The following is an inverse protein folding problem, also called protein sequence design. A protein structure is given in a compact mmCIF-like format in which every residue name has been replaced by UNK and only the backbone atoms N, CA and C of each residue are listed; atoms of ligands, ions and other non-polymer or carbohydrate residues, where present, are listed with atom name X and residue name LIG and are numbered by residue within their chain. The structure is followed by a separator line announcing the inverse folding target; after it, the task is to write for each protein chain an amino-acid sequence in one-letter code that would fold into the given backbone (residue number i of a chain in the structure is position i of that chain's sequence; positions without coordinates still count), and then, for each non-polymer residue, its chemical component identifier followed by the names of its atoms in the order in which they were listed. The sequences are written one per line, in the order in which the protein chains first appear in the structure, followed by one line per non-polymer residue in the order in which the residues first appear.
data_IF_744999387447
#
_entry.id   IF_744999387447
#
_cell.length_a   1.000
_cell.length_b   1.000
_cell.length_c   1.000
_cell.angle_alpha   90.00
_cell.angle_beta   90.00
_cell.angle_gamma   90.00
#
_symmetry.space_group_name_H-M   'P 1'
#
loop_
_entity.id
_entity.type
_entity.pdbx_description
1 polymer ?
#
# COMPACT_ATOMS: atom_id res chain seq x y z
N UNK A 1 26.04 -8.97 -7.17
CA UNK A 1 26.53 -7.54 -7.10
C UNK A 1 27.16 -7.77 -5.76
N UNK A 2 26.75 -8.55 -4.58
CA UNK A 2 27.68 -8.91 -3.63
C UNK A 2 29.15 -9.58 -3.58
N UNK A 3 29.29 -10.05 -4.39
CA UNK A 3 29.91 -11.15 -5.03
C UNK A 3 31.17 -10.62 -5.67
N UNK A 4 31.10 -8.80 -5.71
CA UNK A 4 31.90 -8.27 -6.49
C UNK A 4 32.78 -6.71 -5.16
N UNK A 5 31.96 -7.15 -4.31
CA UNK A 5 32.60 -5.82 -3.00
C UNK A 5 33.76 -6.12 -2.99
N UNK A 6 34.78 -4.93 -2.82
CA UNK A 6 35.73 -5.22 -2.38
C UNK A 6 36.04 -6.06 -0.67
N UNK A 7 37.23 -6.85 -0.86
CA UNK A 7 37.58 -7.13 1.01
C UNK A 7 38.01 -6.59 1.73
N UNK A 8 38.44 -5.19 0.74
CA UNK A 8 39.38 -4.32 1.65
C UNK A 8 38.29 -3.33 3.01
N UNK A 9 37.11 -3.30 2.75
CA UNK A 9 36.26 -2.69 3.27
C UNK A 9 35.25 -3.84 4.43
N UNK A 10 35.21 -3.62 5.79
CA UNK A 10 34.95 -4.46 6.37
C UNK A 10 33.56 -4.32 6.78
N UNK A 11 32.89 -4.73 5.86
CA UNK A 11 30.82 -4.49 6.04
C UNK A 11 30.41 -5.64 6.39
N UNK A 12 29.62 -5.58 7.46
CA UNK A 12 28.32 -6.45 7.95
C UNK A 12 27.41 -5.71 7.25
N UNK A 13 26.67 -6.52 6.87
CA UNK A 13 25.46 -6.31 6.19
C UNK A 13 24.57 -7.70 6.52
N UNK A 14 22.97 -7.00 7.22
CA UNK A 14 22.33 -7.61 7.76
C UNK A 14 21.01 -7.83 6.62
N UNK A 15 20.45 -8.77 6.02
CA UNK A 15 19.23 -8.93 5.19
C UNK A 15 18.36 -9.76 5.66
N UNK A 16 16.85 -9.40 5.52
CA UNK A 16 16.21 -9.91 5.71
C UNK A 16 14.83 -10.07 4.66
N UNK A 17 14.88 -11.36 4.71
CA UNK A 17 13.45 -11.58 3.30
C UNK A 17 12.65 -12.90 3.37
N UNK A 18 11.98 -13.31 2.60
CA UNK A 18 11.36 -14.38 3.09
C UNK A 18 12.14 -15.36 2.15
N UNK A 19 11.99 -16.78 2.69
CA UNK A 19 12.58 -17.67 2.35
C UNK A 19 12.19 -18.33 0.97
N UNK A 20 13.16 -18.15 -0.05
CA UNK A 20 12.43 -18.08 -2.08
C UNK A 20 13.65 -18.91 -2.46
N UNK A 21 13.56 -20.30 -2.74
CA UNK A 21 14.67 -21.23 -3.63
C UNK A 21 15.31 -19.77 -4.26
N UNK A 22 15.02 -19.09 -5.06
CA UNK A 22 15.79 -17.99 -5.83
C UNK A 22 16.82 -17.62 -4.33
N UNK A 23 16.83 -16.91 -3.47
CA UNK A 23 17.46 -16.46 -2.58
C UNK A 23 18.53 -17.69 -1.95
N UNK A 24 18.03 -18.42 -1.53
CA UNK A 24 19.06 -19.64 -1.40
C UNK A 24 20.50 -20.23 -1.90
N UNK A 25 19.72 -20.00 -3.52
CA UNK A 25 20.81 -20.19 -4.47
C UNK A 25 21.62 -19.30 -4.55
N UNK A 26 21.53 -18.29 -4.31
CA UNK A 26 22.18 -16.92 -4.66
C UNK A 26 23.10 -17.18 -3.84
N UNK A 27 22.68 -17.17 -2.27
CA UNK A 27 23.46 -16.94 -1.00
C UNK A 27 24.42 -18.22 -0.88
N UNK A 28 24.35 -19.51 -1.19
CA UNK A 28 24.60 -20.21 -1.29
C UNK A 28 25.85 -20.67 -1.92
N UNK A 29 26.21 -19.80 -3.68
CA UNK A 29 26.93 -19.31 -4.20
C UNK A 29 28.03 -18.47 -4.07
N UNK A 30 28.11 -17.95 -2.51
CA UNK A 30 28.53 -17.07 -1.91
C UNK A 30 30.13 -17.84 -1.62
N UNK A 31 29.26 -18.64 -0.66
CA UNK A 31 30.17 -19.95 -0.21
C UNK A 31 29.86 -19.90 1.20
N UNK A 32 30.22 -21.03 2.00
CA UNK A 32 29.60 -21.09 3.29
C UNK A 32 30.11 -20.33 4.39
N UNK A 33 31.63 -19.70 4.17
CA UNK A 33 31.95 -18.58 5.15
C UNK A 33 31.42 -17.49 5.23
N UNK A 34 30.53 -16.87 3.81
CA UNK A 34 30.28 -15.19 3.72
C UNK A 34 28.99 -15.22 3.90
N UNK A 35 28.56 -15.87 4.39
CA UNK A 35 27.07 -15.60 5.17
C UNK A 35 26.62 -16.49 6.04
N UNK A 36 25.59 -15.86 7.03
CA UNK A 36 24.69 -17.02 8.31
C UNK A 36 23.55 -16.96 7.67
N UNK A 37 22.64 -17.66 7.90
CA UNK A 37 21.28 -17.75 7.19
C UNK A 37 20.77 -18.34 8.76
N UNK A 38 19.76 -17.69 9.55
CA UNK A 38 18.50 -18.09 10.69
C UNK A 38 17.92 -17.95 10.17
N UNK A 39 16.85 -19.31 10.29
CA UNK A 39 15.60 -19.27 10.19
C UNK A 39 14.31 -18.79 11.19
N UNK A 40 13.53 -18.08 10.76
CA UNK A 40 12.53 -17.58 12.24
C UNK A 40 11.82 -18.61 11.93
N UNK A 41 11.66 -19.47 13.00
CA UNK A 41 10.38 -20.58 13.20
C UNK A 41 9.37 -19.59 14.32
N UNK A 42 7.93 -20.64 14.43
CA UNK A 42 7.03 -20.47 15.14
C UNK A 42 7.62 -20.44 16.67
N UNK A 43 8.29 -21.38 17.20
CA UNK A 43 8.66 -21.59 18.08
C UNK A 43 9.31 -20.39 18.41
N UNK A 44 10.39 -19.68 17.77
CA UNK A 44 11.09 -17.99 18.14
C UNK A 44 10.04 -17.06 18.66
N UNK A 45 8.78 -17.30 17.64
CA UNK A 45 7.65 -15.86 17.57
C UNK A 45 6.90 -16.11 18.73
N UNK A 46 6.16 -17.19 18.93
CA UNK A 46 5.04 -18.10 19.97
C UNK A 46 5.73 -17.03 21.10
N UNK A 47 6.75 -17.30 21.98
CA UNK A 47 6.98 -16.38 23.30
C UNK A 47 6.33 -14.61 23.15
N UNK A 48 7.36 -13.95 22.34
CA UNK A 48 6.51 -12.55 22.26
C UNK A 48 5.20 -11.97 21.31
N UNK A 49 4.47 -12.80 21.16
CA UNK A 49 3.17 -13.26 20.55
C UNK A 49 2.28 -13.26 22.10
N UNK A 50 2.66 -14.04 22.44
CA UNK A 50 2.43 -14.02 23.43
C UNK A 50 2.28 -13.27 24.34
N UNK A 51 3.19 -12.05 25.15
CA UNK A 51 3.73 -11.11 25.43
C UNK A 51 2.72 -10.16 24.82
N UNK A 52 2.79 -9.75 23.18
CA UNK A 52 1.74 -9.22 22.70
C UNK A 52 0.04 -9.18 23.07
N UNK A 53 -0.09 -10.56 22.84
CA UNK A 53 -1.51 -10.87 23.21
C UNK A 53 -1.80 -10.40 24.62
N UNK A 54 -0.92 -10.47 25.60
CA UNK A 54 -1.06 -10.29 26.49
C UNK A 54 -1.54 -8.97 27.05
N UNK A 55 -0.45 -8.13 26.48
CA UNK A 55 -0.74 -6.43 26.62
C UNK A 55 -1.56 -6.27 26.00
N UNK A 56 -2.10 -6.77 24.75
CA UNK A 56 -3.42 -5.90 24.24
C UNK A 56 -4.55 -6.20 24.60
N UNK A 57 -4.64 -7.40 24.86
CA UNK A 57 -6.01 -8.07 26.19
C UNK A 57 -6.00 -7.08 27.06
N UNK A 58 -5.23 -6.41 27.56
CA UNK A 58 -5.74 -5.84 29.01
C UNK A 58 -6.51 -4.53 28.37
N UNK A 59 -6.64 -4.09 27.27
CA UNK A 59 -7.66 -2.80 26.69
C UNK A 59 -9.04 -3.67 26.26
N UNK A 60 -8.72 -5.00 26.27
CA UNK A 60 -10.24 -5.91 25.96
C UNK A 60 -10.96 -5.58 27.02
N UNK A 61 -12.44 -5.48 27.26
CA UNK A 61 -13.24 -5.11 28.43
C UNK A 61 -13.76 -7.45 28.29
N UNK A 62 -13.15 -7.64 29.41
CA UNK A 62 -13.29 -9.00 29.84
C UNK A 62 -13.96 -8.94 31.46
N UNK A 63 -14.81 -9.85 31.82
CA UNK A 63 -15.31 -10.33 33.11
C UNK A 63 -13.83 -10.69 33.80
N UNK A 64 -13.67 -11.77 33.38
CA UNK A 64 -12.50 -12.29 34.80
C UNK A 64 -11.24 -12.14 33.38
N UNK A 65 -10.21 -12.60 34.55
CA UNK A 65 -8.75 -13.09 34.37
C UNK A 65 -9.15 -14.54 33.28
N UNK A 66 -9.59 -15.86 33.62
CA UNK A 66 -10.00 -16.73 33.61
C UNK A 66 -10.25 -16.99 31.69
N UNK A 67 -11.37 -16.22 31.40
CA UNK A 67 -11.92 -15.38 30.28
C UNK A 67 -10.86 -14.85 29.85
N UNK A 68 -9.94 -13.92 30.01
CA UNK A 68 -8.62 -13.45 29.53
C UNK A 68 -7.90 -13.96 28.74
N UNK A 69 -7.23 -15.26 29.53
CA UNK A 69 -6.39 -16.22 29.59
C UNK A 69 -6.73 -16.99 28.22
N UNK A 70 -8.14 -17.59 28.36
CA UNK A 70 -9.05 -18.46 27.52
C UNK A 70 -8.76 -17.49 25.81
N UNK A 71 -8.77 -16.52 26.26
CA UNK A 71 -8.97 -15.75 24.75
C UNK A 71 -7.09 -15.53 24.42
N UNK A 72 -6.34 -15.48 25.39
CA UNK A 72 -5.34 -15.92 24.93
C UNK A 72 -4.64 -17.06 24.16
N UNK A 73 -5.07 -17.84 24.84
CA UNK A 73 -4.55 -18.95 24.27
C UNK A 73 -5.25 -19.79 22.92
N UNK A 74 -6.40 -19.15 22.62
CA UNK A 74 -6.99 -19.61 21.63
C UNK A 74 -6.72 -18.75 20.33
N UNK A 75 -6.44 -17.46 20.54
CA UNK A 75 -5.49 -16.26 19.67
C UNK A 75 -4.14 -17.17 19.25
N UNK A 76 -3.41 -17.26 20.42
CA UNK A 76 -2.26 -18.12 19.98
C UNK A 76 -1.83 -19.68 19.77
N UNK A 77 -2.83 -20.35 19.71
CA UNK A 77 -2.96 -21.65 18.85
C UNK A 77 -3.65 -21.24 17.21
N UNK A 78 -4.51 -20.47 17.16
CA UNK A 78 -4.84 -20.01 15.61
C UNK A 78 -3.38 -19.39 14.67
N UNK A 79 -2.63 -18.30 15.49
CA UNK A 79 -1.98 -17.06 15.03
C UNK A 79 -0.37 -17.90 14.38
N UNK A 80 -0.31 -19.06 14.56
CA UNK A 80 0.89 -20.07 13.78
C UNK A 80 2.21 -19.36 13.39
N UNK A 81 2.52 -18.06 14.62
CA UNK A 81 3.51 -17.72 14.86
C UNK A 81 3.38 -16.10 13.78
N UNK A 82 2.51 -16.02 13.23
CA UNK A 82 2.13 -14.78 12.45
C UNK A 82 1.64 -13.56 13.24
N UNK A 83 2.72 -12.37 13.64
CA UNK A 83 2.78 -11.53 14.18
C UNK A 83 1.80 -10.57 13.54
N UNK A 84 1.54 -10.37 12.23
CA UNK A 84 0.35 -9.90 11.23
C UNK A 84 -1.00 -10.35 12.02
N UNK A 85 -1.02 -11.47 11.69
CA UNK A 85 -2.74 -11.89 11.74
C UNK A 85 -3.05 -12.09 13.51
N UNK A 86 -2.18 -12.16 14.42
CA UNK A 86 -2.61 -11.25 15.74
C UNK A 86 -2.94 -10.14 16.18
N UNK A 87 -2.19 -9.26 15.55
CA UNK A 87 -2.39 -7.92 15.48
C UNK A 87 -3.93 -7.60 14.94
N UNK A 88 -3.96 -8.07 13.60
CA UNK A 88 -5.17 -7.72 12.98
C UNK A 88 -6.63 -8.82 13.76
N UNK A 89 -6.54 -9.89 14.51
CA UNK A 89 -7.13 -10.34 15.09
C UNK A 89 -7.48 -9.69 16.15
N UNK A 90 -6.79 -9.00 16.82
CA UNK A 90 -6.83 -8.49 18.20
C UNK A 90 -7.66 -7.20 18.14
N UNK A 91 -7.37 -6.29 16.64
CA UNK A 91 -7.85 -5.31 16.39
C UNK A 91 -9.45 -5.47 16.23
N UNK A 92 -9.55 -6.63 15.22
CA UNK A 92 -11.24 -6.85 15.38
C UNK A 92 -11.84 -7.12 16.61
N UNK A 93 -11.36 -7.77 17.38
CA UNK A 93 -11.87 -8.28 18.19
C UNK A 93 -12.23 -7.17 19.26
N UNK A 94 -11.50 -6.12 19.32
CA UNK A 94 -11.71 -4.65 20.14
C UNK A 94 -12.72 -3.82 19.74
N UNK A 95 -12.94 -4.15 18.03
CA UNK A 95 -14.32 -3.99 17.65
C UNK A 95 -15.64 -4.59 18.10
N UNK A 96 -15.77 -5.68 18.99
CA UNK A 96 -16.90 -6.45 19.20
C UNK A 96 -17.36 -5.49 21.02
N UNK A 97 -18.36 -5.62 21.29
CA UNK A 97 -19.04 -5.44 21.84
C UNK A 97 -19.63 -6.02 23.08
N UNK A 98 -19.36 -7.29 22.68
CA UNK A 98 -19.56 -8.47 23.78
C UNK A 98 -18.81 -10.12 23.80
N UNK A 99 -19.00 -10.59 24.92
CA UNK A 99 -17.53 -11.77 25.28
C UNK A 99 -18.52 -13.01 23.89
N UNK A 100 -20.37 -13.17 23.70
CA UNK A 100 -20.14 -14.02 23.03
C UNK A 100 -19.90 -13.49 21.36
N UNK A 101 -19.95 -12.30 21.20
CA UNK A 101 -19.96 -11.98 19.91
C UNK A 101 -18.12 -11.69 19.63
N UNK A 102 -17.61 -11.58 20.48
CA UNK A 102 -15.80 -11.66 20.78
C UNK A 102 -15.66 -13.18 20.54
N UNK A 103 -15.99 -14.27 21.25
CA UNK A 103 -15.65 -15.98 20.86
C UNK A 103 -16.26 -16.15 19.45
N UNK A 104 -17.18 -16.04 19.28
CA UNK A 104 -17.60 -16.36 18.09
C UNK A 104 -16.83 -15.34 16.98
N UNK A 105 -16.73 -14.29 16.73
CA UNK A 105 -15.77 -13.75 16.19
C UNK A 105 -14.20 -14.57 15.58
N UNK A 106 -14.32 -14.77 16.87
CA UNK A 106 -12.90 -15.90 16.66
C UNK A 106 -12.67 -16.70 16.56
N UNK A 107 -13.82 -17.70 17.01
CA UNK A 107 -14.20 -19.05 16.04
C UNK A 107 -14.27 -19.19 14.35
N UNK A 108 -15.11 -17.56 13.70
CA UNK A 108 -15.41 -17.59 12.38
C UNK A 108 -13.90 -17.21 11.74
N UNK A 109 -13.15 -16.14 12.61
CA UNK A 109 -11.60 -15.91 12.12
C UNK A 109 -10.82 -16.86 11.44
N UNK A 110 -10.48 -16.97 9.92
CA UNK A 110 -10.09 -18.33 9.39
C UNK A 110 -7.74 -18.25 10.43
N UNK A 111 -7.35 -19.08 10.35
CA UNK A 111 -5.61 -18.83 10.92
C UNK A 111 -4.96 -18.52 9.55
N UNK A 112 -5.65 -18.22 8.33
CA UNK A 112 -4.98 -17.89 6.97
C UNK A 112 -5.38 -16.47 6.97
N UNK A 113 -4.07 -15.69 6.30
CA UNK A 113 -4.14 -14.32 6.60
C UNK A 113 -5.53 -13.80 4.93
N UNK A 114 -5.11 -14.94 3.93
CA UNK A 114 -6.46 -14.51 2.36
C UNK A 114 -8.17 -14.26 2.85
N UNK A 115 -8.50 -15.00 3.76
CA UNK A 115 -9.81 -14.48 4.11
C UNK A 115 -10.05 -13.69 5.20
N UNK A 116 -9.32 -13.54 6.16
CA UNK A 116 -9.36 -12.03 6.79
C UNK A 116 -9.75 -11.04 5.70
N UNK A 117 -8.64 -11.03 4.78
CA UNK A 117 -8.76 -10.13 3.52
C UNK A 117 -10.14 -10.05 2.71
N UNK A 118 -10.42 -11.33 2.18
CA UNK A 118 -12.38 -11.55 1.92
C UNK A 118 -13.18 -10.80 2.65
N UNK A 119 -12.87 -11.23 4.06
CA UNK A 119 -14.11 -10.62 5.20
C UNK A 119 -13.83 -9.32 4.60
N UNK A 120 -12.96 -8.67 4.84
CA UNK A 120 -12.58 -6.88 4.47
C UNK A 120 -13.41 -6.49 3.35
N UNK A 121 -12.92 -7.25 2.29
CA UNK A 121 -14.04 -6.39 1.07
C UNK A 121 -14.98 -7.17 1.16
N UNK A 122 -15.60 -8.14 1.61
CA UNK A 122 -17.49 -8.75 1.64
C UNK A 122 -17.51 -7.09 2.21
N UNK A 123 -16.73 -6.72 3.46
CA UNK A 123 -17.64 -5.45 4.17
C UNK A 123 -17.69 -4.24 3.25
N UNK A 124 -16.55 -3.50 2.38
CA UNK A 124 -16.27 -2.90 1.78
C UNK A 124 -17.32 -3.36 0.39
N UNK A 125 -17.85 -4.56 0.19
CA UNK A 125 -18.71 -4.16 -0.97
C UNK A 125 -20.45 -4.09 -0.63
N UNK A 126 -20.70 -4.10 1.04
CA UNK A 126 -22.00 -4.06 1.67
C UNK A 126 -22.29 -2.47 2.06
N UNK A 127 -21.17 -1.62 2.18
CA UNK A 127 -21.20 -0.48 2.26
C UNK A 127 -21.66 0.44 1.37
N UNK A 128 -22.65 1.33 1.89
CA UNK A 128 -23.65 2.23 0.81
C UNK A 128 -22.35 3.08 -0.03
N UNK A 129 -22.67 2.88 -1.35
CA UNK A 129 -22.12 4.29 -1.97
C UNK A 129 -20.94 3.99 -1.74
N UNK A 130 -19.54 4.50 -2.35
CA UNK A 130 -18.08 4.74 -2.37
C UNK A 130 -17.34 3.63 -3.26
N UNK A 131 -18.26 2.50 -3.67
CA UNK A 131 -16.86 1.66 -4.77
C UNK A 131 -16.28 2.03 -5.38
N UNK A 132 -16.43 2.81 -6.43
CA UNK A 132 -15.68 3.47 -7.20
C UNK A 132 -14.57 4.23 -6.83
N UNK A 133 -14.49 4.79 -5.51
CA UNK A 133 -13.88 5.81 -4.65
C UNK A 133 -12.70 4.44 -4.24
N UNK A 134 -13.63 3.16 -3.89
CA UNK A 134 -12.49 2.39 -3.02
C UNK A 134 -11.62 1.38 -3.96
N UNK A 135 -12.29 1.03 -5.44
CA UNK A 135 -11.34 0.21 -6.15
C UNK A 135 -10.39 1.40 -6.42
N UNK A 136 -10.52 2.97 -6.54
CA UNK A 136 -9.60 3.98 -7.14
C UNK A 136 -8.72 3.88 -5.83
N UNK A 137 -8.89 4.02 -4.37
CA UNK A 137 -7.88 3.89 -3.42
C UNK A 137 -6.93 2.90 -3.67
N UNK A 138 -7.65 1.68 -3.71
CA UNK A 138 -7.10 0.80 -3.71
C UNK A 138 -5.70 0.16 -4.60
N UNK A 139 -6.10 1.06 -6.17
CA UNK A 139 -5.65 0.52 -6.74
C UNK A 139 -4.11 1.50 -6.86
N UNK A 140 -4.71 2.65 -6.15
CA UNK A 140 -3.36 3.36 -6.11
C UNK A 140 -2.72 3.33 -5.08
N UNK A 141 -3.45 3.00 -4.25
CA UNK A 141 -2.06 2.36 -2.93
C UNK A 141 -1.27 1.19 -3.17
N UNK A 142 -2.14 0.23 -4.14
CA UNK A 142 -1.43 -0.93 -4.31
C UNK A 142 -0.18 -0.50 -5.09
N UNK A 143 -0.49 0.07 -6.06
CA UNK A 143 0.45 0.15 -7.34
C UNK A 143 0.95 1.32 -7.45
N UNK A 144 1.07 2.52 -6.83
CA UNK A 144 1.73 3.59 -6.68
C UNK A 144 3.50 3.08 -6.18
N UNK A 145 4.27 3.93 -7.06
CA UNK A 145 5.31 3.67 -5.95
C UNK A 145 6.12 3.94 -5.42
N UNK A 146 5.54 4.68 -4.10
CA UNK A 146 5.33 5.20 -3.13
C UNK A 146 4.70 5.18 -2.29
N UNK A 147 4.42 5.51 -0.71
CA UNK A 147 3.57 5.85 -0.12
C UNK A 147 2.95 7.30 -0.74
N UNK A 148 1.41 7.88 -0.87
CA UNK A 148 1.75 9.08 -1.15
C UNK A 148 1.31 10.12 -0.05
N UNK A 149 1.00 11.35 -0.46
CA UNK A 149 0.46 12.28 0.78
C UNK A 149 -1.35 12.12 0.87
N UNK A 150 -2.12 12.46 1.75
CA UNK A 150 -3.36 12.56 1.47
C UNK A 150 -3.28 13.56 0.03
N UNK A 151 -2.66 15.11 0.38
CA UNK A 151 -2.73 15.69 -0.90
C UNK A 151 -2.45 15.34 -2.65
N UNK A 152 -1.69 14.18 -2.50
CA UNK A 152 -1.34 13.56 -3.71
C UNK A 152 -2.18 12.66 -4.35
N UNK A 153 -2.90 11.94 -3.18
CA UNK A 153 -3.78 11.22 -2.78
C UNK A 153 -5.11 11.60 -3.48
N UNK A 154 -5.31 12.86 -3.43
CA UNK A 154 -6.76 13.51 -3.68
C UNK A 154 -6.86 14.48 -4.97
N UNK A 155 -5.29 14.83 -5.22
CA UNK A 155 -5.21 15.09 -6.92
C UNK A 155 -5.28 13.89 -7.68
N UNK A 156 -4.63 12.98 -7.30
CA UNK A 156 -4.85 11.67 -7.74
C UNK A 156 -6.14 11.12 -8.73
N UNK A 157 -6.86 10.87 -7.34
CA UNK A 157 -8.26 10.74 -7.14
C UNK A 157 -9.24 11.27 -8.57
N UNK A 158 -8.87 13.00 -7.91
CA UNK A 158 -9.45 14.02 -8.58
C UNK A 158 -9.88 13.99 -10.63
N UNK A 159 -8.26 13.33 -11.03
CA UNK A 159 -8.15 13.06 -12.16
C UNK A 159 -8.41 12.21 -12.37
N UNK A 160 -8.20 10.69 -12.00
CA UNK A 160 -8.94 9.80 -12.45
C UNK A 160 -10.60 9.40 -12.18
N UNK A 161 -11.18 9.73 -11.18
CA UNK A 161 -12.40 9.53 -10.93
C UNK A 161 -13.18 10.52 -11.06
N UNK A 162 -13.09 11.96 -11.47
CA UNK A 162 -13.50 13.24 -12.03
C UNK A 162 -14.39 13.86 -10.26
N UNK A 163 -13.88 13.39 -9.24
CA UNK A 163 -15.01 13.76 -8.07
C UNK A 163 -13.81 14.39 -7.38
N UNK A 164 -14.49 14.75 -5.86
CA UNK A 164 -13.74 15.99 -4.90
C UNK A 164 -14.00 14.72 -3.92
N UNK A 165 -13.23 14.53 -2.49
CA UNK A 165 -13.20 14.05 -1.66
C UNK A 165 -12.71 14.50 -0.16
N UNK A 166 -13.32 15.54 0.00
CA UNK A 166 -12.69 16.29 1.42
C UNK A 166 -12.73 15.80 2.62
N UNK A 167 -13.35 14.42 2.59
CA UNK A 167 -12.95 13.57 3.68
C UNK A 167 -12.49 12.21 3.45
N UNK A 168 -11.44 12.52 2.76
CA UNK A 168 -10.68 11.11 2.03
C UNK A 168 -9.85 10.70 3.35
N UNK A 169 -9.37 11.17 4.06
CA UNK A 169 -8.69 10.79 5.25
C UNK A 169 -9.57 9.79 6.66
N UNK A 170 -11.02 10.55 6.47
CA UNK A 170 -11.68 9.35 7.40
C UNK A 170 -12.57 8.64 6.54
N UNK A 171 -12.54 8.47 5.53
CA UNK A 171 -12.68 7.31 4.53
C UNK A 171 -12.16 6.42 4.73
N UNK A 172 -10.33 6.65 4.14
CA UNK A 172 -9.78 5.51 4.44
C UNK A 172 -9.65 4.95 5.83
N UNK A 173 -9.88 5.90 6.98
CA UNK A 173 -9.57 5.08 7.88
C UNK A 173 -10.86 4.14 8.63
N UNK A 174 -11.84 4.36 8.02
CA UNK A 174 -13.29 3.67 8.23
C UNK A 174 -13.34 2.62 7.54
N UNK A 175 -13.01 2.55 6.14
CA UNK A 175 -14.11 1.85 5.35
C UNK A 175 -12.61 0.77 4.58
N UNK A 176 -11.43 0.82 4.76
CA UNK A 176 -10.25 -0.07 4.17
C UNK A 176 -9.33 -0.56 5.48
N UNK A 177 -9.82 -0.31 6.99
CA UNK A 177 -9.22 -1.10 7.72
C UNK A 177 -7.86 -1.84 7.43
N UNK A 178 -7.91 -2.83 6.88
CA UNK A 178 -6.89 -4.09 6.54
C UNK A 178 -5.96 -3.81 5.53
N UNK A 179 -6.75 -3.17 4.71
CA UNK A 179 -5.76 -2.52 3.25
C UNK A 179 -4.83 -1.15 3.18
N UNK A 180 -5.60 -0.16 3.63
CA UNK A 180 -5.12 0.71 3.89
C UNK A 180 -5.24 1.59 4.94
N UNK A 181 -3.85 2.19 5.64
CA UNK A 181 -3.27 2.92 6.31
C UNK A 181 -2.98 4.49 5.77
N UNK A 182 -3.02 5.42 6.72
CA UNK A 182 -2.61 6.72 7.11
C UNK A 182 -1.54 6.74 7.75
N UNK A 183 -0.53 6.93 7.58
CA UNK A 183 0.90 7.11 8.70
C UNK A 183 0.65 7.91 9.65
N UNK A 184 1.50 8.53 10.22
CA UNK A 184 1.89 9.37 10.95
C UNK A 184 2.35 11.07 10.56
N UNK A 185 2.54 11.04 9.07
CA UNK A 185 3.01 11.96 8.47
C UNK A 185 2.01 12.38 7.28
N UNK A 186 0.90 11.75 7.80
CA UNK A 186 -0.15 12.07 6.43
C UNK A 186 -0.22 11.50 5.44
N UNK A 187 0.42 10.14 4.98
CA UNK A 187 0.77 9.10 3.62
C UNK A 187 -0.34 8.14 3.66
N UNK A 188 -0.72 8.29 2.90
CA UNK A 188 -1.48 6.85 2.57
C UNK A 188 -0.67 5.88 1.23
N UNK A 189 -0.98 4.37 2.22
CA UNK A 189 -0.07 3.37 2.23
C UNK A 189 -0.50 1.93 2.29
N UNK A 190 -0.57 0.60 1.61
CA UNK A 190 -0.63 -0.41 1.96
C UNK A 190 -0.71 -0.53 3.40
N UNK A 191 -1.44 -1.74 4.39
CA UNK A 191 -0.98 -1.52 5.78
C UNK A 191 0.37 -2.45 5.59
N UNK A 192 -0.01 -3.45 4.58
CA UNK A 192 1.13 -4.74 4.77
C UNK A 192 1.40 -4.89 3.15
N UNK A 193 2.28 -5.85 3.45
CA UNK A 193 2.71 -6.10 2.13
C UNK A 193 2.02 -7.42 1.43
N UNK A 194 1.65 -8.31 2.59
CA UNK A 194 0.73 -9.25 2.29
C UNK A 194 -0.88 -9.27 1.52
N UNK A 195 -0.88 -7.64 2.30
CA UNK A 195 -2.24 -7.23 1.84
C UNK A 195 -2.34 -6.94 0.16
N UNK A 196 -1.22 -6.38 -0.14
CA UNK A 196 -0.95 -5.24 -1.64
C UNK A 196 -0.76 -7.06 -2.31
N UNK A 197 -0.19 -8.30 -1.95
CA UNK A 197 -0.22 -9.11 -2.70
C UNK A 197 -1.23 -10.25 -3.17
N UNK A 198 -2.23 -10.13 -2.27
CA UNK A 198 -4.05 -10.31 -2.02
C UNK A 198 -4.19 -10.29 -2.80
N UNK A 199 -4.63 -8.56 -3.01
CA UNK A 199 -5.21 -7.96 -4.37
C UNK A 199 -4.84 -7.89 -5.53
N UNK A 200 -3.39 -8.35 -5.42
CA UNK A 200 -2.60 -8.69 -7.13
C UNK A 200 -2.53 -9.75 -7.78
N UNK A 201 -3.15 -10.91 -6.70
CA UNK A 201 -3.45 -11.78 -7.29
C UNK A 201 -4.07 -12.44 -8.37
N UNK A 202 -3.83 -13.20 -9.28
CA UNK A 202 -4.36 -13.96 -10.27
C UNK A 202 -5.76 -14.29 -10.00
N UNK A 203 -6.00 -15.09 -8.85
CA UNK A 203 -6.77 -15.92 -8.96
C UNK A 203 -7.81 -15.60 -7.89
N UNK A 204 -7.59 -13.92 -7.34
CA UNK A 204 -8.73 -13.45 -6.50
C UNK A 204 -9.82 -12.99 -7.49
N UNK A 205 -11.13 -13.77 -7.15
CA UNK A 205 -12.50 -13.42 -7.68
C UNK A 205 -12.98 -12.21 -6.58
N UNK A 206 -12.63 -11.20 -6.68
CA UNK A 206 -13.11 -9.89 -6.12
C UNK A 206 -13.37 -8.78 -7.20
N UNK A 207 -14.47 -7.67 -7.29
CA UNK A 207 -14.74 -6.29 -7.49
C UNK A 207 -13.52 -5.76 -7.57
N UNK A 208 -12.36 -6.20 -6.15
CA UNK A 208 -11.68 -4.53 -5.81
C UNK A 208 -9.91 -5.48 -6.10
N UNK A 209 -10.30 -6.58 -7.09
CA UNK A 209 -8.98 -7.47 -7.41
C UNK A 209 -8.48 -6.10 -8.23
N UNK A 210 -7.15 -6.23 -7.98
CA UNK A 210 -6.08 -4.92 -8.92
C UNK A 210 -5.51 -5.58 -9.86
N UNK A 211 -5.79 -5.57 -11.21
CA UNK A 211 -5.19 -6.14 -12.29
C UNK A 211 -4.08 -5.01 -12.66
N UNK A 212 -2.87 -5.51 -12.41
CA UNK A 212 -1.67 -5.03 -12.43
C UNK A 212 -1.17 -3.85 -13.49
N UNK A 213 -1.70 -4.72 -14.94
CA UNK A 213 -1.03 -4.06 -16.04
C UNK A 213 -2.41 -2.80 -16.17
N UNK A 214 -3.45 -3.18 -15.82
CA UNK A 214 -4.67 -1.98 -16.01
C UNK A 214 -4.48 -1.25 -14.89
N UNK A 215 -4.06 -1.27 -13.34
CA UNK A 215 -3.35 -0.55 -12.87
C UNK A 215 -2.93 0.48 -13.20
N UNK A 216 -1.36 0.06 -13.40
CA UNK A 216 -0.39 0.86 -13.78
C UNK A 216 -0.80 1.45 -15.59
N UNK A 217 -1.66 1.40 -16.07
CA UNK A 217 -2.43 2.02 -17.25
C UNK A 217 -2.94 3.19 -16.46
N UNK A 218 -4.04 2.63 -15.78
CA UNK A 218 -4.78 3.94 -15.34
C UNK A 218 -3.60 4.96 -14.26
N UNK A 219 -3.04 4.59 -13.63
CA UNK A 219 -1.97 5.86 -13.13
C UNK A 219 -1.06 6.53 -13.59
N UNK A 220 -0.43 5.89 -14.79
CA UNK A 220 0.25 6.20 -16.12
C UNK A 220 -0.80 7.91 -16.66
N UNK A 221 -2.25 6.95 -17.36
CA UNK A 221 -2.79 8.12 -17.88
C UNK A 221 -2.90 9.02 -16.98
N UNK A 222 -3.10 8.92 -15.76
CA UNK A 222 -3.26 10.15 -15.07
C UNK A 222 -2.21 11.28 -14.47
N UNK A 223 -1.51 10.66 -14.50
CA UNK A 223 0.11 11.67 -14.10
C UNK A 223 0.14 12.09 -15.71
N UNK A 224 -0.30 11.92 -16.57
CA UNK A 224 0.05 12.19 -18.54
C UNK A 224 -0.96 13.10 -18.54
N UNK A 225 -2.14 12.98 -18.04
CA UNK A 225 -3.29 14.34 -18.19
C UNK A 225 -2.97 15.20 -17.06
N UNK A 226 -1.92 14.99 -16.10
CA UNK A 226 -1.70 15.84 -15.27
C UNK A 226 -1.05 16.69 -15.55
N UNK A 227 0.42 16.23 -16.64
CA UNK A 227 1.71 16.90 -16.99
C UNK A 227 1.11 17.37 -18.34
N UNK A 228 0.26 17.27 -19.38
CA UNK A 228 -0.67 17.78 -20.17
C UNK A 228 -1.45 18.78 -20.12
N UNK A 229 -1.73 18.60 -18.90
CA UNK A 229 -3.48 19.75 -18.36
C UNK A 229 -2.58 21.12 -18.39
N UNK A 230 -4.05 22.13 -17.96
CA UNK A 230 -3.57 23.64 -17.82
C UNK A 230 -3.10 23.85 -16.68
N UNK A 231 -2.74 22.87 -15.76
CA UNK A 231 -1.93 22.94 -14.49
C UNK A 231 -0.29 22.75 -14.70
N UNK A 232 0.05 22.53 -15.67
CA UNK A 232 1.67 22.32 -16.18
C UNK A 232 1.83 23.54 -17.24
N UNK A 233 1.16 24.48 -17.79
CA UNK A 233 1.30 25.64 -18.22
C UNK A 233 1.70 26.67 -17.86
N UNK A 234 2.98 27.28 -18.19
CA UNK A 234 3.72 28.61 -17.32
C UNK A 234 2.21 29.36 -17.22
N UNK A 235 2.62 30.23 -16.25
CA UNK A 235 1.73 30.92 -16.06
C UNK A 235 1.44 32.42 -16.59
N UNK A 236 0.59 32.68 -17.16
CA UNK A 236 0.29 33.70 -17.68
C UNK A 236 0.74 35.11 -17.30
N UNK A 237 1.90 35.76 -17.59
CA UNK A 237 2.43 37.40 -17.05
C UNK A 237 1.22 37.99 -17.10
N UNK A 238 0.77 38.16 -16.32
CA UNK A 238 -0.58 39.48 -16.08
C UNK A 238 -1.27 39.51 -15.06
N UNK A 239 -1.99 38.14 -14.76
CA UNK A 239 -2.22 38.48 -12.73
C UNK A 239 -1.84 37.98 -12.11
N UNK A 240 -1.45 38.42 -10.95
CA UNK A 240 -0.49 38.42 -9.17
C UNK A 240 -1.68 37.67 -8.39
N UNK A 241 -2.99 37.90 -8.84
CA UNK A 241 -4.13 37.72 -7.57
C UNK A 241 -4.64 36.30 -7.81
N UNK A 242 -4.46 35.56 -8.98
CA UNK A 242 -4.68 34.15 -9.36
C UNK A 242 -3.21 33.54 -9.26
N UNK A 243 -2.38 33.34 -8.88
CA UNK A 243 -1.09 32.33 -8.88
C UNK A 243 -1.23 31.55 -7.90
N UNK A 244 -0.94 32.27 -6.64
CA UNK A 244 -1.42 31.88 -5.44
C UNK A 244 -1.95 30.35 -5.16
N UNK A 245 -3.40 30.78 -5.52
CA UNK A 245 -4.58 29.39 -6.11
C UNK A 245 -4.44 28.87 -6.97
N UNK A 246 -3.94 29.05 -7.96
CA UNK A 246 -3.39 28.02 -9.31
C UNK A 246 -2.11 27.68 -8.85
N UNK A 247 -0.88 27.74 -7.89
CA UNK A 247 -0.05 27.41 -7.57
C UNK A 247 -0.53 25.99 -6.62
N UNK A 248 -1.19 26.38 -5.50
CA UNK A 248 -2.06 25.43 -4.55
C UNK A 248 -2.65 24.02 -5.34
N UNK A 249 -3.91 24.37 -6.30
CA UNK A 249 -3.83 23.14 -7.00
C UNK A 249 -2.91 22.52 -7.97
N UNK A 250 -1.68 23.64 -8.63
CA UNK A 250 -0.67 22.49 -9.19
C UNK A 250 0.27 21.30 -7.42
N UNK A 251 0.22 22.13 -6.51
CA UNK A 251 1.21 21.68 -6.03
C UNK A 251 0.57 19.98 -5.44
N UNK A 252 -0.19 19.32 -5.49
CA UNK A 252 -0.72 18.48 -4.92
C UNK A 252 -0.73 16.67 -5.45
N UNK A 253 -0.74 16.71 -7.07
CA UNK A 253 0.05 16.00 -7.52
C UNK A 253 1.02 15.91 -8.27
N UNK A 254 1.64 16.91 -8.24
CA UNK A 254 2.68 17.37 -9.46
C UNK A 254 4.28 16.62 -9.34
N UNK A 255 4.79 16.42 -8.04
CA UNK A 255 6.03 15.40 -7.36
C UNK A 255 5.48 14.12 -7.83
N UNK A 256 4.34 13.78 -7.36
CA UNK A 256 4.25 12.49 -8.13
C UNK A 256 4.16 12.01 -9.23
N UNK A 257 3.37 12.53 -10.38
CA UNK A 257 3.39 12.74 -11.28
C UNK A 257 4.63 12.71 -12.35
N UNK A 258 5.01 13.82 -12.06
CA UNK A 258 6.44 14.07 -12.55
C UNK A 258 7.33 13.11 -12.67
N UNK A 259 7.85 12.07 -10.88
CA UNK A 259 8.65 11.24 -11.00
C UNK A 259 8.25 10.06 -11.14
N UNK A 260 6.81 9.61 -11.56
CA UNK A 260 6.14 8.32 -11.47
C UNK A 260 5.72 8.06 -12.72
N UNK A 261 5.55 8.88 -13.60
CA UNK A 261 4.70 8.76 -14.88
C UNK A 261 5.39 7.79 -15.84
N UNK A 262 6.53 7.59 -16.29
CA UNK A 262 7.68 6.85 -16.83
C UNK A 262 7.64 5.61 -16.16
N UNK A 263 7.75 4.92 -14.92
CA UNK A 263 7.13 4.15 -14.06
C UNK A 263 6.62 2.92 -14.55
N UNK A 264 5.13 3.97 -14.35
CA UNK A 264 3.67 3.10 -14.57
C UNK A 264 3.50 3.12 -16.13
N UNK A 265 4.32 3.85 -17.16
CA UNK A 265 4.25 3.44 -18.20
C UNK A 265 4.66 2.05 -19.07
N UNK A 266 6.02 2.51 -18.24
CA UNK A 266 6.91 0.92 -18.66
C UNK A 266 5.97 -0.28 -18.24
N UNK A 267 5.10 -0.18 -17.77
CA UNK A 267 4.13 -1.48 -16.89
C UNK A 267 2.74 -1.26 -17.37
N UNK A 268 2.16 -0.81 -18.05
CA UNK A 268 1.44 -0.43 -18.54
C UNK A 268 1.46 -0.98 -20.05
N UNK A 269 -0.06 -1.68 -20.16
CA UNK A 269 -0.24 -2.51 -21.61
C UNK A 269 0.51 -1.69 -23.19
N UNK A 270 1.31 -2.24 -23.89
CA UNK A 270 1.88 -1.24 -25.15
C UNK A 270 0.47 -0.87 -25.98
N UNK A 271 -1.26 -1.45 -25.90
CA UNK A 271 -1.67 -1.19 -26.53
C UNK A 271 -3.04 -0.37 -25.83
N UNK A 272 -2.54 0.25 -25.06
CA UNK A 272 -2.93 1.42 -24.72
C UNK A 272 -3.32 2.50 -25.10
N UNK A 273 -3.65 2.72 -26.40
CA UNK A 273 -3.96 4.03 -26.92
C UNK A 273 -4.22 5.21 -26.34
N UNK A 274 -5.12 5.09 -25.53
CA UNK A 274 -5.13 6.09 -24.81
C UNK A 274 -4.02 7.14 -24.17
N UNK A 275 -2.92 6.29 -23.65
CA UNK A 275 -1.68 6.62 -22.83
C UNK A 275 -0.91 6.92 -23.81
N UNK A 276 -1.08 5.90 -25.35
CA UNK A 276 -0.13 6.69 -26.03
C UNK A 276 -0.32 8.11 -26.35
N UNK A 277 -1.24 8.37 -26.91
CA UNK A 277 -2.48 9.81 -27.46
C UNK A 277 -1.65 10.71 -26.44
N UNK A 278 -1.28 10.65 -25.08
CA UNK A 278 -1.45 11.44 -24.28
C UNK A 278 0.12 11.67 -24.17
N UNK A 279 0.82 10.48 -24.39
CA UNK A 279 2.41 10.34 -24.67
C UNK A 279 3.01 11.29 -25.44
N UNK A 280 2.67 11.21 -26.92
CA UNK A 280 2.37 12.50 -27.91
C UNK A 280 2.25 13.77 -27.75
N UNK A 281 1.28 14.14 -26.72
CA UNK A 281 0.72 15.18 -26.64
C UNK A 281 1.87 15.93 -25.82
N UNK A 282 2.32 14.76 -24.97
CA UNK A 282 3.64 15.04 -23.61
C UNK A 282 4.67 15.76 -24.25
N UNK A 283 4.86 15.21 -25.33
CA UNK A 283 6.24 15.27 -26.14
C UNK A 283 5.93 16.52 -26.94
N UNK A 284 4.88 16.89 -27.84
CA UNK A 284 4.89 18.13 -28.12
C UNK A 284 4.50 19.30 -27.33
N UNK A 285 4.18 18.78 -26.27
CA UNK A 285 3.63 19.87 -25.25
C UNK A 285 4.84 21.18 -24.75
N UNK A 286 4.75 22.24 -24.78
CA UNK A 286 5.77 22.73 -23.79
C UNK A 286 5.47 22.66 -22.27
N UNK A 287 5.93 21.09 -21.73
CA UNK A 287 5.93 21.08 -20.83
C UNK A 287 7.30 21.45 -20.01
N UNK A 288 7.09 22.23 -18.71
CA UNK A 288 8.03 22.15 -18.15
C UNK A 288 9.28 21.07 -17.45
N UNK A 289 8.76 19.76 -17.28
CA UNK A 289 9.65 18.71 -17.01
C UNK A 289 10.38 18.17 -18.03
N UNK A 290 9.85 19.01 -19.70
CA UNK A 290 10.89 18.49 -21.01
C UNK A 290 11.84 19.33 -20.71
N UNK A 291 11.68 20.65 -20.50
CA UNK A 291 12.80 21.59 -20.37
C UNK A 291 13.92 21.57 -19.62
N UNK A 292 13.61 20.64 -18.42
CA UNK A 292 14.80 19.94 -17.64
C UNK A 292 15.44 18.71 -18.16
N UNK A 293 14.60 17.86 -19.34
CA UNK A 293 15.19 16.67 -19.74
C UNK A 293 16.00 17.18 -21.10
N UNK A 294 15.66 18.11 -21.70
CA UNK A 294 16.40 19.24 -22.56
C UNK A 294 17.39 19.52 -22.67
N UNK A 295 18.10 20.04 -21.43
CA UNK A 295 18.57 21.08 -20.81
C UNK A 295 18.99 20.27 -19.40
N UNK A 296 20.42 19.36 -19.71
CA UNK A 296 20.38 18.60 -18.65
C UNK A 296 21.60 19.65 -17.45
N UNK A 297 22.27 20.57 -17.81
CA UNK A 297 22.95 21.45 -17.69
C UNK A 297 22.85 22.85 -17.87
N UNK A 298 22.67 23.74 -17.05
CA UNK A 298 22.13 25.34 -16.55
C UNK A 298 21.72 25.41 -15.42
#
# INVERSE_FOLDING_TARGET
MLAKLDQSTPLRVLITSRETPKLANHFSSLGTHRFQHEKISTADTLPDIKLLVEAKAKSITLKDDKDRATLVEKILAKSEGSFLWTVLVISELSNSYGEQEMSKALEEIPKDMEPLYHRTLELMTQAPGGKRLAKAILTWTTCATRPMTMKELEGALTLDIKDNFPKLEECIQVLFGHFVNVDKFGKAQMVHGTAREFLLSDDLESEFAVNKTEAHKRLARACLTYLTGEEMRPPRTGRRGSALDIAGKRAKFSIYACSAFSYHLARASPFANDVLFLVDKFFEGKCPVMDRIRCPNT
#
